data_IF_708224242557
#
_entry.id   IF_708224242557
#
_cell.length_a   1.000
_cell.length_b   1.000
_cell.length_c   1.000
_cell.angle_alpha   90.00
_cell.angle_beta   90.00
_cell.angle_gamma   90.00
#
_symmetry.space_group_name_H-M   'P 1'
#
loop_
_entity.id
_entity.type
_entity.pdbx_description
1 polymer ?
#
# COMPACT_ATOMS: atom_id res chain seq x y z
N UNK A 1 -6.53 -7.83 -3.27
CA UNK A 1 -5.75 -8.40 -3.15
C UNK A 1 -4.41 -8.41 -3.70
N UNK A 2 -3.25 -8.18 -3.05
CA UNK A 2 -2.32 -7.22 -4.11
C UNK A 2 -0.77 -8.87 -4.35
N UNK A 3 -0.92 -8.80 -5.87
CA UNK A 3 -0.55 -10.11 -6.69
C UNK A 3 0.76 -10.17 -6.74
N UNK A 4 1.19 -8.99 -6.76
CA UNK A 4 2.84 -9.18 -7.11
C UNK A 4 3.34 -7.22 -6.76
N UNK A 5 4.47 -7.14 -6.71
CA UNK A 5 5.02 -5.80 -6.17
C UNK A 5 5.72 -5.49 -7.09
N UNK A 6 6.01 -4.41 -8.20
CA UNK A 6 7.03 -4.12 -8.73
C UNK A 6 8.20 -3.47 -7.91
N UNK A 7 8.13 -2.71 -7.07
CA UNK A 7 8.30 -2.06 -5.84
C UNK A 7 8.94 -2.42 -4.65
N UNK A 8 10.39 -2.77 -4.62
CA UNK A 8 10.77 -4.01 -3.31
C UNK A 8 10.51 -3.27 -1.81
N UNK A 9 10.88 -2.19 -1.71
CA UNK A 9 10.55 -1.31 -0.53
C UNK A 9 8.75 -1.39 -0.14
N UNK A 10 8.28 -1.42 -1.07
CA UNK A 10 6.33 -1.71 -0.71
C UNK A 10 6.39 -3.11 -0.67
N UNK A 11 6.66 -3.82 -1.47
CA UNK A 11 7.00 -5.38 -0.77
C UNK A 11 7.27 -5.84 0.44
N UNK A 12 8.17 -5.28 0.38
CA UNK A 12 8.66 -5.45 2.33
C UNK A 12 7.95 -4.73 3.23
N UNK A 13 8.00 -3.92 3.49
CA UNK A 13 6.74 -3.00 3.73
C UNK A 13 5.23 -3.71 4.11
N UNK A 14 4.94 -3.97 3.18
CA UNK A 14 3.43 -5.02 2.76
C UNK A 14 3.95 -6.50 4.15
N UNK A 15 4.49 -6.80 3.61
CA UNK A 15 5.08 -8.55 4.27
C UNK A 15 5.64 -8.85 5.15
N UNK A 16 6.44 -7.48 6.10
CA UNK A 16 7.43 -7.46 7.44
C UNK A 16 7.25 -6.39 7.89
N UNK A 17 6.72 -5.12 7.74
CA UNK A 17 6.31 -3.82 8.09
C UNK A 17 7.53 -2.96 8.13
N UNK A 18 8.58 -3.75 7.40
CA UNK A 18 10.00 -2.91 7.33
C UNK A 18 10.14 -1.90 6.53
N UNK A 19 10.50 -0.34 7.12
CA UNK A 19 10.44 0.79 6.44
C UNK A 19 11.44 1.12 5.46
N UNK A 20 12.38 0.35 5.54
CA UNK A 20 13.54 0.19 4.54
C UNK A 20 13.43 0.41 2.71
N UNK A 21 13.47 1.66 3.02
CA UNK A 21 13.81 1.54 0.87
C UNK A 21 11.93 1.84 0.77
N UNK A 22 11.47 2.62 2.08
CA UNK A 22 9.82 3.85 1.50
C UNK A 22 10.32 5.15 2.21
N UNK A 23 9.74 6.03 1.77
CA UNK A 23 9.81 7.61 2.96
C UNK A 23 9.30 6.95 4.21
N UNK A 24 9.98 7.37 5.30
CA UNK A 24 9.13 7.26 6.48
C UNK A 24 7.95 8.20 7.04
N UNK A 25 7.95 9.69 6.32
CA UNK A 25 6.74 10.39 6.40
C UNK A 25 5.66 10.11 5.43
N UNK A 26 5.61 8.92 4.61
CA UNK A 26 4.57 8.35 3.87
C UNK A 26 4.49 6.75 4.52
N UNK A 27 5.26 6.32 5.38
CA UNK A 27 4.71 4.70 5.96
C UNK A 27 3.20 4.44 6.08
N UNK A 28 2.69 5.75 6.98
CA UNK A 28 1.23 5.87 7.15
C UNK A 28 0.27 5.60 6.45
N UNK A 29 0.86 6.51 5.46
CA UNK A 29 -0.53 6.75 4.03
C UNK A 29 -0.57 5.24 3.04
N UNK A 30 1.18 5.26 3.02
CA UNK A 30 1.28 3.73 2.07
C UNK A 30 0.52 2.90 2.94
N UNK A 31 0.54 2.36 4.13
CA UNK A 31 0.05 1.36 4.58
C UNK A 31 -1.89 1.27 4.58
N UNK A 32 -2.15 2.74 4.94
CA UNK A 32 -3.36 3.02 4.34
C UNK A 32 -3.69 2.41 2.95
N UNK A 33 -2.91 2.92 2.29
CA UNK A 33 -3.51 2.51 0.49
C UNK A 33 -3.47 0.97 0.47
N UNK A 34 -2.28 0.37 0.70
CA UNK A 34 -1.60 -1.06 0.26
C UNK A 34 -2.84 -2.06 1.44
N UNK A 35 -3.49 -1.92 2.23
CA UNK A 35 -4.55 -2.52 2.87
C UNK A 35 -6.11 -2.48 2.12
N UNK A 36 -6.09 -1.47 1.92
CA UNK A 36 -7.38 -1.32 0.79
C UNK A 36 -7.36 -1.75 -0.25
N UNK A 37 -6.16 -1.61 -1.09
CA UNK A 37 -5.58 -2.20 -2.25
C UNK A 37 -5.81 -3.90 -2.14
N UNK A 38 -5.53 -4.57 -0.73
CA UNK A 38 -5.49 -5.79 -0.37
C UNK A 38 -7.28 -6.04 -0.50
N UNK A 39 -7.80 -5.44 0.49
CA UNK A 39 -9.30 -6.11 0.61
C UNK A 39 -10.18 -5.28 -0.77
N UNK A 40 -9.52 -4.32 -1.68
CA UNK A 40 -10.57 -4.36 -2.71
C UNK A 40 -10.86 -5.49 -3.76
N UNK A 41 -12.14 -5.76 -4.03
CA UNK A 41 -12.48 -6.78 -4.86
C UNK A 41 -12.64 -5.87 -6.17
N UNK A 42 -13.23 -4.47 -6.35
CA UNK A 42 -13.43 -3.79 -7.95
C UNK A 42 -12.20 -2.61 -7.56
N UNK A 43 -12.29 -1.48 -8.80
CA UNK A 43 -11.74 -0.75 -8.84
C UNK A 43 -12.16 0.59 -8.15
N UNK A 44 -13.45 0.61 -8.27
CA UNK A 44 -14.14 1.43 -7.75
C UNK A 44 -14.28 1.69 -6.12
N UNK A 45 -13.59 0.26 -5.46
CA UNK A 45 -13.30 0.50 -3.44
C UNK A 45 -11.86 0.98 -3.61
N UNK A 46 -11.22 1.99 -4.11
CA UNK A 46 -10.27 2.79 -4.33
C UNK A 46 -10.43 4.10 -4.11
N UNK A 47 -11.75 4.64 -4.83
CA UNK A 47 -11.93 6.02 -4.87
C UNK A 47 -12.44 6.31 -3.71
N UNK A 48 -11.80 6.47 -3.07
CA UNK A 48 -11.98 7.10 -1.54
C UNK A 48 -11.45 8.84 -1.37
N UNK A 49 -12.13 10.02 -0.60
CA UNK A 49 -11.83 11.25 -0.70
C UNK A 49 -10.27 10.97 0.47
N UNK A 50 -9.40 11.65 -0.46
CA UNK A 50 -8.21 11.72 0.01
C UNK A 50 -6.89 11.01 -0.43
N UNK A 51 -7.57 9.78 -1.18
CA UNK A 51 -6.95 9.23 -2.33
C UNK A 51 -6.66 10.17 -3.84
N UNK A 52 -5.96 11.38 -3.59
CA UNK A 52 -5.30 12.07 -4.79
C UNK A 52 -4.02 12.63 -4.69
#
# INVERSE_FOLDING_TARGET
MIRSFRHKGLRRFFESSSHRGIPPENANRIRRMLDRLDASRVAEDMNLPGYK
#
